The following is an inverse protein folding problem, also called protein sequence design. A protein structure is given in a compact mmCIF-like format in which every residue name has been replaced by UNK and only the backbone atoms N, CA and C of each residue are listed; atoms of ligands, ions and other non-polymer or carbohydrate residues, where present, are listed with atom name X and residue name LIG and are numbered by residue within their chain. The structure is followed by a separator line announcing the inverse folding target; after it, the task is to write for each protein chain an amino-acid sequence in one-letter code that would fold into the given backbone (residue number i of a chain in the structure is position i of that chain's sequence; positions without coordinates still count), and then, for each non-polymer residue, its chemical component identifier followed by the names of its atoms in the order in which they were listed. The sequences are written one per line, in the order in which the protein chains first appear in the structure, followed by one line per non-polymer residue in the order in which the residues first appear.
data_IF_006091813207
#
_entry.id   IF_006091813207
#
_cell.length_a   1.000
_cell.length_b   1.000
_cell.length_c   1.000
_cell.angle_alpha   90.00
_cell.angle_beta   90.00
_cell.angle_gamma   90.00
#
_symmetry.space_group_name_H-M   'P 1'
#
loop_
_entity.id
_entity.type
_entity.pdbx_description
1 polymer ?
#
# COMPACT_ATOMS: atom_id res chain seq x y z
N UNK A 1 10.41 14.15 11.64
CA UNK A 1 9.52 12.66 10.61
C UNK A 1 8.15 13.14 11.11
N UNK A 2 7.71 13.37 9.70
CA UNK A 2 6.15 13.38 9.13
C UNK A 2 5.85 11.95 9.34
N UNK A 3 4.90 11.79 10.26
CA UNK A 3 4.13 10.49 10.42
C UNK A 3 3.20 10.65 9.16
N UNK A 4 2.56 9.88 8.17
CA UNK A 4 1.58 10.45 7.57
C UNK A 4 0.28 9.92 8.69
N UNK A 5 -0.66 9.79 8.57
CA UNK A 5 -1.78 10.09 9.29
C UNK A 5 -2.66 8.88 9.71
N UNK A 6 -3.33 8.02 10.23
CA UNK A 6 -4.37 7.31 10.99
C UNK A 6 -4.12 6.00 10.90
N UNK A 7 -3.55 5.14 12.07
CA UNK A 7 -4.04 3.70 12.71
C UNK A 7 -5.22 3.06 12.62
N UNK A 8 -6.52 4.32 12.18
CA UNK A 8 -7.41 3.96 12.50
C UNK A 8 -8.57 4.41 11.00
N UNK A 9 -7.95 5.22 10.07
CA UNK A 9 -8.76 4.95 8.62
C UNK A 9 -8.49 3.92 7.96
N UNK A 10 -9.30 3.33 7.19
CA UNK A 10 -8.96 2.27 6.20
C UNK A 10 -8.01 3.51 5.14
N UNK A 11 -6.23 2.76 5.26
CA UNK A 11 -5.65 3.26 4.42
C UNK A 11 -5.92 3.26 2.82
N UNK A 12 -6.41 2.47 2.58
CA UNK A 12 -6.74 1.84 1.21
C UNK A 12 -7.44 3.23 0.04
N UNK A 13 -8.82 3.62 0.58
CA UNK A 13 -9.23 4.62 -0.11
C UNK A 13 -8.24 5.97 -0.24
N UNK A 14 -7.72 6.19 0.85
CA UNK A 14 -6.65 7.52 0.54
C UNK A 14 -5.12 6.96 -0.39
N UNK A 15 -4.84 6.00 -0.17
CA UNK A 15 -4.26 5.36 -0.82
C UNK A 15 -4.17 5.73 -2.25
N UNK A 16 -5.61 4.91 -2.86
CA UNK A 16 -5.95 5.10 -3.73
C UNK A 16 -6.11 6.31 -4.29
N UNK A 17 -6.73 7.36 -4.09
CA UNK A 17 -7.14 8.76 -3.86
C UNK A 17 -5.57 9.56 -4.68
N UNK A 18 -4.42 8.88 -3.52
CA UNK A 18 -3.44 9.32 -3.06
C UNK A 18 -2.24 8.80 -4.47
N UNK A 19 -3.10 7.64 -5.46
CA UNK A 19 -2.55 7.01 -5.93
C UNK A 19 -1.34 6.02 -6.09
N UNK A 20 -0.86 5.89 -4.86
CA UNK A 20 -0.19 4.73 -4.33
C UNK A 20 -0.87 3.59 -4.85
N UNK A 21 -0.10 2.36 -5.17
CA UNK A 21 0.11 1.20 -5.61
C UNK A 21 -0.14 0.16 -4.76
N UNK A 22 -0.10 0.07 -3.61
CA UNK A 22 0.33 -0.47 -2.50
C UNK A 22 0.30 0.10 -1.09
N UNK A 23 -0.17 -0.62 -0.22
CA UNK A 23 -0.17 -0.53 1.38
C UNK A 23 0.66 -1.41 1.67
N UNK A 24 1.57 -1.03 2.29
CA UNK A 24 2.88 -1.99 3.22
C UNK A 24 2.10 -2.75 4.50
N UNK A 25 2.58 -3.63 4.87
CA UNK A 25 1.92 -3.94 6.15
C UNK A 25 2.50 -3.12 7.52
N UNK A 26 3.43 -2.39 7.36
CA UNK A 26 3.31 -1.03 8.28
C UNK A 26 2.92 -0.13 7.83
N UNK A 27 1.84 -0.15 7.46
CA UNK A 27 0.84 1.15 7.04
C UNK A 27 1.64 2.00 6.03
N UNK A 28 2.98 2.06 5.88
CA UNK A 28 3.26 3.06 4.62
C UNK A 28 2.74 2.61 3.20
N UNK A 29 2.64 3.92 2.27
CA UNK A 29 2.23 3.57 1.09
C UNK A 29 3.74 3.26 -0.01
N UNK A 30 3.07 2.56 -1.00
CA UNK A 30 4.22 2.06 -2.24
C UNK A 30 3.63 2.69 -3.66
N UNK A 31 4.55 3.48 -4.14
CA UNK A 31 4.42 3.71 -5.49
C UNK A 31 4.60 3.14 -6.43
N UNK A 32 4.81 2.25 -6.42
CA UNK A 32 5.72 1.31 -7.18
C UNK A 32 4.92 1.00 -8.91
N UNK A 33 5.33 0.70 -9.75
CA UNK A 33 5.02 0.41 -11.20
C UNK A 33 4.99 -0.84 -11.33
N UNK A 34 5.68 -1.98 -10.26
CA UNK A 34 5.77 -3.05 -10.40
C UNK A 34 5.37 -3.65 -9.35
N UNK A 35 5.08 -4.91 -9.25
CA UNK A 35 4.44 -5.86 -8.02
C UNK A 35 5.75 -6.51 -7.41
N UNK A 36 6.57 -7.14 -8.47
CA UNK A 36 7.73 -7.40 -7.58
C UNK A 36 8.87 -6.31 -7.24
N UNK A 37 8.84 -7.06 -5.56
CA UNK A 37 9.62 -6.07 -4.43
C UNK A 37 9.01 -5.19 -3.72
N UNK A 38 7.73 -4.94 -4.16
CA UNK A 38 6.67 -4.33 -3.36
C UNK A 38 6.79 -4.40 -2.47
N UNK A 39 7.04 -3.63 -0.94
CA UNK A 39 7.07 -3.32 0.30
C UNK A 39 7.74 -4.90 0.77
N UNK A 40 8.73 -5.46 0.25
CA UNK A 40 9.51 -5.88 0.81
C UNK A 40 9.75 -5.70 1.96
N UNK A 41 10.89 -4.36 1.80
CA UNK A 41 11.32 -4.24 3.61
C UNK A 41 10.65 -3.59 4.49
N UNK A 42 9.36 -3.82 4.51
CA UNK A 42 8.16 -3.34 4.91
C UNK A 42 7.03 -5.01 5.62
N UNK A 43 7.85 -5.90 5.41
CA UNK A 43 6.80 -7.21 5.32
C UNK A 43 5.77 -7.20 4.65
N UNK A 44 6.08 -7.46 2.75
CA UNK A 44 5.17 -6.98 2.27
C UNK A 44 3.74 -6.38 2.06
N UNK A 45 3.21 -6.60 1.06
CA UNK A 45 1.94 -6.11 0.56
C UNK A 45 0.70 -6.07 1.62
N UNK A 46 0.33 -5.26 2.38
CA UNK A 46 -1.05 -5.72 3.26
C UNK A 46 -2.24 -5.34 2.29
N UNK A 47 -2.21 -4.37 0.93
CA UNK A 47 -3.45 -4.24 0.22
C UNK A 47 -2.67 -3.42 -1.15
N UNK A 48 -3.42 -4.21 -2.63
CA UNK A 48 -3.25 -2.77 -3.32
C UNK A 48 -4.61 -2.45 -3.91
N UNK A 49 -4.30 -1.16 -4.22
CA UNK A 49 -5.23 -0.15 -4.42
C UNK A 49 -5.72 -0.12 -6.07
N UNK A 50 -5.18 -1.65 -7.07
CA UNK A 50 -6.24 -1.47 -8.24
C UNK A 50 -5.14 -0.96 -9.86
N UNK A 51 -3.64 0.02 -8.70
CA UNK A 51 -2.94 1.28 -10.10
C UNK A 51 -2.00 -0.35 -10.28
N UNK A 52 -2.16 -1.79 -9.85
CA UNK A 52 -0.95 -2.48 -10.51
C UNK A 52 -1.78 -4.21 -10.93
N UNK A 53 -2.78 -4.00 -10.89
CA UNK A 53 -3.75 -5.37 -10.74
C UNK A 53 -5.46 -5.05 -9.92
N UNK A 54 -6.00 -6.36 -9.82
CA UNK A 54 -7.19 -6.29 -9.07
C UNK A 54 -6.91 -5.55 -7.39
N UNK A 55 -7.51 -4.63 -7.47
CA UNK A 55 -7.56 -4.41 -5.61
C UNK A 55 -7.92 -5.36 -4.74
N UNK A 56 -7.26 -5.67 -3.91
CA UNK A 56 -7.32 -7.04 -2.86
C UNK A 56 -6.53 -6.91 -1.69
N UNK A 57 -6.12 -7.78 -0.83
CA UNK A 57 -5.27 -8.12 -0.05
C UNK A 57 -3.88 -8.63 -0.63
N UNK A 58 -2.99 -8.59 -0.36
CA UNK A 58 -2.36 -8.92 -0.75
C UNK A 58 -1.39 -10.33 -0.58
N UNK A 59 -1.65 -10.98 -1.39
CA UNK A 59 -0.93 -12.51 -1.27
C UNK A 59 0.62 -12.07 -0.63
N UNK A 60 0.83 -12.86 0.77
CA UNK A 60 2.46 -13.12 1.45
C UNK A 60 3.20 -13.78 0.88
#
# INVERSE_FOLDING_TARGET
PVQPPAANADPYPAATAAGASAVCHDGTWSFSKHRSGTCSSHGGVHWWTGKLGPAGPGAH
#
